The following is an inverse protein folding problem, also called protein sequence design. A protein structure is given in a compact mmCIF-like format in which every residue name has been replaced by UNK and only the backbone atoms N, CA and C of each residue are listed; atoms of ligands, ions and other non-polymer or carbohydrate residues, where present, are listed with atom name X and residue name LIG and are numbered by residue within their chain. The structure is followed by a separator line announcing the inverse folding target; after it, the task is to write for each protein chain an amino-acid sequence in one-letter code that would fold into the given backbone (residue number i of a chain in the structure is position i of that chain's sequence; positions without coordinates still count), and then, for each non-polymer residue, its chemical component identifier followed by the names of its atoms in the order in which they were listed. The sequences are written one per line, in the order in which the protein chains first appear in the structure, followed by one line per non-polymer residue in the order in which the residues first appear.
data_IF_112678046856
#
_entry.id   IF_112678046856
#
_cell.length_a   1.000
_cell.length_b   1.000
_cell.length_c   1.000
_cell.angle_alpha   90.00
_cell.angle_beta   90.00
_cell.angle_gamma   90.00
#
_symmetry.space_group_name_H-M   'P 1'
#
loop_
_entity.id
_entity.type
_entity.pdbx_description
1 polymer ?
#
# COMPACT_ATOMS: atom_id res chain seq x y z
N UNK A 1 -14.28 -22.53 6.79
CA UNK A 1 -14.60 -23.71 7.75
C UNK A 1 -14.25 -23.42 9.14
N UNK A 2 -13.11 -23.23 10.04
CA UNK A 2 -13.16 -22.90 11.24
C UNK A 2 -13.65 -22.29 11.89
N UNK A 3 -14.16 -21.27 10.95
CA UNK A 3 -14.58 -19.85 11.80
C UNK A 3 -16.41 -20.07 12.36
N UNK A 4 -16.85 -20.68 11.14
CA UNK A 4 -18.33 -21.90 11.38
C UNK A 4 -18.09 -22.32 12.23
N UNK A 5 -17.73 -23.32 12.69
CA UNK A 5 -17.54 -24.54 13.57
C UNK A 5 -17.20 -23.81 14.79
N UNK A 6 -16.14 -22.75 14.61
CA UNK A 6 -16.05 -22.12 16.39
C UNK A 6 -17.38 -21.04 16.61
N UNK A 7 -18.32 -20.97 16.10
CA UNK A 7 -19.30 -19.81 15.87
C UNK A 7 -19.04 -18.21 16.28
N UNK A 8 -17.51 -18.16 15.38
CA UNK A 8 -17.21 -16.97 15.02
C UNK A 8 -17.91 -15.77 14.78
N UNK A 9 -18.31 -14.20 15.42
CA UNK A 9 -18.57 -13.96 14.08
C UNK A 9 -17.91 -13.21 13.17
N UNK A 10 -18.34 -13.39 11.94
CA UNK A 10 -17.17 -13.00 10.56
C UNK A 10 -18.17 -12.26 9.63
N UNK A 11 -17.46 -11.53 8.47
CA UNK A 11 -18.07 -10.77 7.50
C UNK A 11 -17.53 -11.84 6.35
N UNK A 12 -18.35 -11.95 5.19
CA UNK A 12 -18.45 -12.41 4.14
C UNK A 12 -18.84 -11.40 2.72
N UNK A 13 -19.24 -10.15 3.35
CA UNK A 13 -19.57 -9.41 2.26
C UNK A 13 -18.10 -8.36 1.43
N UNK A 14 -18.35 -8.69 0.23
CA UNK A 14 -17.26 -7.38 -0.80
C UNK A 14 -17.16 -5.86 -0.29
N UNK A 15 -16.41 -5.85 -0.34
CA UNK A 15 -16.08 -4.11 0.04
C UNK A 15 -16.63 -3.46 -1.86
N UNK A 16 -18.14 -2.80 -1.50
CA UNK A 16 -18.41 -2.16 -2.77
C UNK A 16 -17.42 -1.01 -3.43
N UNK A 17 -16.68 -0.33 -2.75
CA UNK A 17 -15.32 0.70 -3.26
C UNK A 17 -14.10 -0.29 -3.84
N UNK A 18 -14.33 -1.83 -3.70
CA UNK A 18 -13.22 -2.17 -4.16
C UNK A 18 -13.71 -3.05 -5.41
N UNK A 19 -14.54 -3.31 -6.60
CA UNK A 19 -14.44 -4.00 -7.51
C UNK A 19 -13.45 -4.72 -8.29
N UNK A 20 -12.63 -4.00 -8.32
CA UNK A 20 -11.14 -4.77 -9.14
C UNK A 20 -10.15 -4.48 -8.21
N UNK A 21 -10.58 -5.35 -7.33
CA UNK A 21 -9.24 -5.98 -6.36
C UNK A 21 -8.24 -6.73 -6.81
N UNK A 22 -7.09 -6.07 -7.34
CA UNK A 22 -6.15 -7.27 -7.93
C UNK A 22 -5.78 -8.24 -7.41
N UNK A 23 -5.68 -8.53 -6.14
CA UNK A 23 -5.69 -9.49 -4.86
C UNK A 23 -6.64 -10.58 -5.90
N UNK A 24 -7.38 -10.32 -5.72
CA UNK A 24 -8.78 -11.68 -6.06
C UNK A 24 -7.86 -12.10 -6.88
N UNK A 25 -7.83 -11.32 -8.21
CA UNK A 25 -7.47 -12.28 -9.23
C UNK A 25 -6.07 -12.83 -9.30
N UNK A 26 -5.10 -12.72 -8.57
CA UNK A 26 -4.28 -13.66 -7.96
C UNK A 26 -4.54 -14.73 -6.75
N UNK A 27 -5.30 -14.56 -6.17
CA UNK A 27 -5.81 -15.40 -5.06
C UNK A 27 -6.65 -16.26 -5.87
N UNK A 28 -7.40 -16.27 -6.90
CA UNK A 28 -8.04 -17.41 -7.79
C UNK A 28 -7.04 -17.90 -8.77
N UNK A 29 -5.87 -17.37 -9.34
CA UNK A 29 -4.82 -18.22 -9.97
C UNK A 29 -4.17 -18.99 -8.72
N UNK A 30 -3.71 -18.40 -7.88
CA UNK A 30 -2.86 -19.61 -6.42
C UNK A 30 -4.07 -20.63 -6.37
N UNK A 31 -5.22 -20.70 -6.29
CA UNK A 31 -6.29 -21.85 -6.11
C UNK A 31 -5.94 -22.73 -7.21
N UNK A 32 -5.96 -22.34 -8.34
CA UNK A 32 -6.47 -22.92 -9.64
C UNK A 32 -4.84 -23.63 -9.67
N UNK A 33 -3.54 -23.16 -9.45
CA UNK A 33 -2.34 -23.41 -9.05
C UNK A 33 -2.62 -25.47 -8.22
N UNK A 34 -2.87 -24.94 -6.97
CA UNK A 34 -3.50 -25.88 -5.85
C UNK A 34 -4.35 -26.91 -6.33
N UNK A 35 -5.13 -26.57 -7.54
CA UNK A 35 -5.85 -27.75 -7.71
C UNK A 35 -5.11 -28.78 -8.61
N UNK A 36 -3.78 -28.27 -9.48
CA UNK A 36 -3.41 -29.33 -10.14
C UNK A 36 -1.89 -30.18 -8.97
N UNK A 37 -1.36 -28.92 -8.21
CA UNK A 37 -0.42 -29.20 -7.38
C UNK A 37 -1.19 -28.40 -5.57
N UNK A 38 -1.51 -29.50 -5.00
CA UNK A 38 -1.87 -29.13 -3.37
C UNK A 38 -0.86 -28.10 -2.84
N UNK A 39 0.78 -28.75 -2.97
CA UNK A 39 1.74 -28.31 -2.20
C UNK A 39 1.98 -26.72 -2.90
N UNK A 40 1.23 -26.20 -3.57
CA UNK A 40 1.80 -25.05 -4.46
C UNK A 40 1.66 -23.44 -3.40
N UNK A 41 1.04 -23.14 -2.88
CA UNK A 41 0.77 -21.97 -1.64
C UNK A 41 2.47 -22.26 -0.90
N UNK A 42 2.13 -23.45 0.21
CA UNK A 42 3.09 -23.48 1.15
C UNK A 42 4.89 -23.86 0.05
N UNK A 43 4.59 -23.64 -1.27
CA UNK A 43 6.19 -23.98 -1.78
C UNK A 43 6.75 -22.31 -1.82
N UNK A 44 5.65 -21.70 -2.23
CA UNK A 44 5.61 -20.64 -2.60
C UNK A 44 6.21 -19.20 -1.30
N UNK A 45 5.58 -19.65 -0.60
CA UNK A 45 5.65 -18.85 1.27
C UNK A 45 7.27 -20.08 1.39
N UNK A 46 7.94 -21.03 1.64
CA UNK A 46 8.80 -20.96 1.79
C UNK A 46 10.13 -20.85 0.96
N UNK A 47 9.68 -20.98 -0.74
CA UNK A 47 10.94 -20.20 -1.62
C UNK A 47 10.82 -18.37 -1.04
N UNK A 48 9.83 -17.91 -0.79
CA UNK A 48 9.59 -16.37 -0.12
C UNK A 48 10.65 -15.86 1.10
N UNK A 49 10.29 -17.54 1.62
CA UNK A 49 11.23 -16.91 2.68
C UNK A 49 12.81 -17.32 2.75
N UNK A 50 13.12 -18.03 1.92
CA UNK A 50 14.45 -18.81 1.95
C UNK A 50 15.04 -17.56 0.84
N UNK A 51 14.34 -16.53 0.60
CA UNK A 51 14.95 -15.30 -0.89
C UNK A 51 15.66 -14.29 -0.05
N UNK A 52 17.20 -14.91 -0.16
CA UNK A 52 18.01 -13.66 0.67
C UNK A 52 18.25 -12.66 -0.20
N UNK A 53 18.64 -11.57 0.43
CA UNK A 53 19.35 -10.60 -0.07
C UNK A 53 20.65 -10.42 -0.52
N UNK A 54 20.96 -9.87 -1.73
CA UNK A 54 22.78 -9.76 -1.69
C UNK A 54 23.25 -9.12 -0.72
N UNK A 55 24.95 -9.26 -0.56
CA UNK A 55 25.27 -8.55 0.46
C UNK A 55 25.84 -7.45 -0.24
N UNK A 56 25.78 -5.82 0.66
CA UNK A 56 26.13 -4.93 -0.22
C UNK A 56 25.11 -3.85 -1.02
N UNK A 57 23.78 -3.96 -1.00
CA UNK A 57 22.54 -3.41 -0.77
C UNK A 57 22.53 -2.53 0.32
N UNK A 58 22.34 -1.28 -0.08
CA UNK A 58 22.37 0.03 0.90
C UNK A 58 20.68 0.05 1.09
N UNK A 59 20.02 -0.75 2.04
CA UNK A 59 18.55 -0.34 2.38
C UNK A 59 18.40 1.24 2.97
N UNK A 60 17.05 1.67 2.56
CA UNK A 60 16.53 2.78 2.63
C UNK A 60 16.42 2.90 4.31
N UNK A 61 16.93 4.35 4.76
CA UNK A 61 16.85 4.52 6.59
C UNK A 61 15.02 4.63 6.58
N UNK A 62 15.09 3.86 7.65
CA UNK A 62 13.77 4.69 7.83
C UNK A 62 13.80 5.92 8.90
N UNK A 63 12.62 6.42 8.29
CA UNK A 63 12.91 7.71 9.55
C UNK A 63 10.92 7.52 10.19
N UNK A 64 11.02 9.15 10.49
CA UNK A 64 9.49 9.34 10.65
C UNK A 64 8.90 10.67 10.56
N UNK A 65 7.50 10.23 10.35
CA UNK A 65 6.88 11.82 9.72
C UNK A 65 7.03 12.47 10.65
N UNK A 66 7.23 14.16 10.26
CA UNK A 66 7.46 15.18 11.37
C UNK A 66 5.94 15.49 11.85
N UNK A 67 5.06 15.63 10.65
CA UNK A 67 3.50 15.68 11.55
C UNK A 67 2.60 14.46 12.22
N UNK A 68 2.74 13.10 11.91
CA UNK A 68 1.84 12.47 12.89
C UNK A 68 2.95 11.61 13.45
N UNK A 69 4.08 11.36 13.54
CA UNK A 69 5.27 10.18 14.28
C UNK A 69 5.59 9.18 14.23
N UNK A 70 4.71 8.62 12.84
CA UNK A 70 4.41 6.89 12.14
C UNK A 70 5.38 6.73 11.35
N UNK A 71 6.14 5.61 10.85
CA UNK A 71 7.20 5.42 10.05
C UNK A 71 6.87 5.91 9.13
N UNK A 72 8.22 6.29 8.09
CA UNK A 72 8.34 6.77 6.87
C UNK A 72 9.54 7.09 6.54
N UNK A 73 9.33 6.71 4.84
CA UNK A 73 10.61 7.55 4.15
C UNK A 73 10.90 8.58 4.18
N UNK A 74 10.17 9.37 4.09
CA UNK A 74 9.75 10.94 3.92
C UNK A 74 9.69 11.42 4.77
N UNK A 75 10.29 12.85 4.91
CA UNK A 75 10.01 13.79 5.94
C UNK A 75 8.38 14.10 6.34
N UNK A 76 7.40 13.88 5.65
CA UNK A 76 6.06 13.95 5.95
C UNK A 76 5.51 12.30 4.75
N UNK A 77 4.97 11.81 5.56
CA UNK A 77 4.08 10.58 5.25
C UNK A 77 3.06 11.01 4.03
N UNK A 78 3.12 9.77 3.54
CA UNK A 78 2.03 9.80 1.97
C UNK A 78 0.68 10.38 2.36
N UNK A 79 0.13 9.47 3.77
CA UNK A 79 -1.05 9.95 4.65
C UNK A 79 -1.29 10.97 4.80
N UNK A 80 -0.10 11.90 5.14
CA UNK A 80 -0.51 13.06 6.17
C UNK A 80 -0.82 14.14 4.27
N UNK A 81 0.63 14.21 3.77
CA UNK A 81 0.05 14.51 2.77
C UNK A 81 -1.00 14.49 1.82
N UNK A 82 -1.64 13.23 1.39
CA UNK A 82 -3.01 13.00 0.77
C UNK A 82 -4.50 14.22 1.89
N UNK A 83 -4.32 13.87 3.32
CA UNK A 83 -5.02 14.41 4.16
C UNK A 83 -4.84 15.89 3.82
N UNK A 84 -3.86 16.53 3.66
CA UNK A 84 -3.49 17.53 3.31
C UNK A 84 -4.04 18.18 1.96
N UNK A 85 -3.69 17.82 1.07
CA UNK A 85 -4.12 17.84 -0.20
C UNK A 85 -6.19 17.82 -0.36
N UNK A 86 -6.33 16.65 0.01
CA UNK A 86 -7.80 16.82 0.55
C UNK A 86 -9.27 17.83 0.64
N UNK A 87 -7.72 18.44 2.51
CA UNK A 87 -8.39 19.59 2.83
C UNK A 87 -8.44 20.95 2.32
N UNK A 88 -7.21 20.57 1.25
CA UNK A 88 -7.46 21.79 0.14
C UNK A 88 -7.69 22.00 -0.49
N UNK A 89 -8.98 20.75 -1.53
CA UNK A 89 -9.12 20.74 -2.49
C UNK A 89 -8.36 20.19 -3.66
N UNK A 90 -7.61 19.91 -3.22
CA UNK A 90 -6.41 19.67 -3.97
C UNK A 90 -5.79 17.48 -3.57
N UNK A 91 -6.63 16.90 -4.30
CA UNK A 91 -6.48 15.59 -3.79
C UNK A 91 -5.45 14.59 -5.11
N UNK A 92 -5.35 15.65 -6.17
CA UNK A 92 -3.95 15.01 -6.91
C UNK A 92 -2.85 15.29 -6.29
N UNK A 93 -1.96 16.17 -5.24
CA UNK A 93 -1.03 15.65 -4.45
C UNK A 93 -0.49 14.48 -3.76
N UNK A 94 -1.59 14.20 -3.40
CA UNK A 94 -1.52 12.38 -2.61
C UNK A 94 -1.39 11.57 -3.34
N UNK A 95 -1.73 11.77 -4.90
CA UNK A 95 -1.65 10.37 -5.39
C UNK A 95 -1.29 10.19 -7.35
N UNK A 96 -0.77 11.49 -7.55
CA UNK A 96 -0.14 11.62 -8.29
C UNK A 96 1.41 11.29 -8.51
N UNK A 97 1.84 11.11 -9.72
CA UNK A 97 3.15 10.74 -10.18
C UNK A 97 3.54 11.87 -9.31
N UNK A 98 5.36 12.05 -8.90
CA UNK A 98 5.77 13.08 -8.82
C UNK A 98 6.39 14.35 -9.51
N UNK A 99 6.50 13.55 -10.94
CA UNK A 99 7.07 14.61 -11.86
C UNK A 99 5.59 15.55 -12.47
N UNK A 100 4.54 14.83 -12.41
CA UNK A 100 3.20 15.70 -12.72
C UNK A 100 2.95 16.90 -11.49
N UNK A 101 2.98 16.25 -10.11
CA UNK A 101 2.35 17.23 -9.12
C UNK A 101 3.58 18.15 -9.18
N UNK A 102 4.79 18.35 -9.05
CA UNK A 102 5.80 19.23 -8.99
C UNK A 102 5.78 20.36 -10.17
N UNK A 103 5.33 19.99 -11.03
CA UNK A 103 4.35 21.19 -12.26
C UNK A 103 3.98 21.46 -12.07
N UNK A 104 2.93 20.64 -11.37
CA UNK A 104 1.49 21.44 -10.97
C UNK A 104 1.61 22.66 -9.67
N UNK A 105 2.64 22.17 -8.75
CA UNK A 105 3.39 22.57 -7.55
C UNK A 105 3.53 24.09 -7.88
N UNK A 106 4.57 24.03 -9.09
CA UNK A 106 5.48 25.33 -9.37
C UNK A 106 4.64 26.25 -10.10
N UNK A 107 3.00 26.43 -10.35
CA UNK A 107 2.27 27.09 -10.81
C UNK A 107 1.27 27.52 -9.34
N UNK A 108 1.27 27.03 -8.51
CA UNK A 108 1.08 27.14 -7.11
C UNK A 108 1.41 28.61 -6.78
N UNK A 109 1.14 29.87 -6.12
CA UNK A 109 1.77 30.88 -5.90
C UNK A 109 2.27 30.42 -4.19
N UNK A 110 3.55 31.51 -3.94
CA UNK A 110 4.54 30.82 -2.48
C UNK A 110 3.43 30.16 -1.04
N UNK A 111 2.52 31.29 -1.03
CA UNK A 111 2.01 30.99 0.13
C UNK A 111 1.14 30.47 0.77
N UNK A 112 1.13 28.91 -0.43
CA UNK A 112 0.32 27.68 0.26
C UNK A 112 0.96 26.69 0.32
N UNK A 113 2.46 26.85 0.10
CA UNK A 113 3.43 25.78 0.10
C UNK A 113 4.16 25.51 1.79
N UNK A 114 4.01 26.85 2.13
CA UNK A 114 4.59 26.65 3.66
C UNK A 114 3.87 25.94 5.05
N UNK A 115 3.14 25.84 4.56
CA UNK A 115 1.62 25.01 5.10
C UNK A 115 1.57 23.59 4.65
N UNK A 116 2.56 23.05 3.89
CA UNK A 116 2.62 21.11 3.73
C UNK A 116 3.39 20.74 4.77
#
# INVERSE_FOLDING_TARGET
MYAYFKNLHYFSTECVFAPNAYRGHVRTFLKDLEKIRPASIINIIHSGESIGLKKGIKLPQKGTCSKCGFVSSQLICKACTLLAGLNKGLPKIGIGKTSKVNKALSKLTTDELIQI
#
